data_IF_614106133262
#
_entry.id   IF_614106133262
#
_cell.length_a   1.000
_cell.length_b   1.000
_cell.length_c   1.000
_cell.angle_alpha   90.00
_cell.angle_beta   90.00
_cell.angle_gamma   90.00
#
_symmetry.space_group_name_H-M   'P 1'
#
loop_
_entity.id
_entity.type
_entity.pdbx_description
1 polymer ?
#
# COMPACT_ATOMS: atom_id res chain seq x y z
N UNK A 1 6.45 9.65 29.51
CA UNK A 1 5.40 8.39 29.34
C UNK A 1 4.65 9.11 28.19
N UNK A 2 3.53 10.14 28.86
CA UNK A 2 2.92 10.14 27.65
C UNK A 2 2.84 11.09 26.47
N UNK A 3 4.26 11.86 26.27
CA UNK A 3 4.66 12.27 25.31
C UNK A 3 5.54 11.76 24.36
N UNK A 4 6.05 10.43 24.53
CA UNK A 4 6.81 9.65 24.16
C UNK A 4 5.98 8.33 22.92
N UNK A 5 5.01 8.29 23.71
CA UNK A 5 3.70 7.50 23.57
C UNK A 5 2.75 7.98 22.68
N UNK A 6 2.64 9.43 22.12
CA UNK A 6 2.12 10.37 21.43
C UNK A 6 2.91 10.53 20.54
N UNK A 7 4.26 10.33 20.45
CA UNK A 7 5.24 10.58 19.22
C UNK A 7 5.54 9.16 18.74
N UNK A 8 5.07 8.26 19.54
CA UNK A 8 5.19 6.82 18.69
C UNK A 8 3.66 6.54 17.91
N UNK A 9 2.73 6.86 18.37
CA UNK A 9 1.38 7.30 17.30
C UNK A 9 1.31 7.72 16.42
N UNK A 10 1.62 9.04 16.45
CA UNK A 10 1.95 9.96 15.59
C UNK A 10 3.00 9.47 14.01
N UNK A 11 4.35 8.44 14.47
CA UNK A 11 5.19 8.07 13.55
C UNK A 11 4.27 7.13 12.39
N UNK A 12 3.28 5.99 13.66
CA UNK A 12 3.00 4.91 13.06
C UNK A 12 1.77 5.41 11.94
N UNK A 13 0.54 6.39 12.45
CA UNK A 13 -0.09 7.23 11.23
C UNK A 13 0.23 7.58 10.35
N UNK A 14 1.52 8.26 10.02
CA UNK A 14 2.36 8.39 9.41
C UNK A 14 3.05 7.71 8.19
N UNK A 15 3.22 6.35 8.85
CA UNK A 15 3.66 5.09 8.41
C UNK A 15 2.52 4.70 7.25
N UNK A 16 1.79 4.47 8.22
CA UNK A 16 0.46 4.19 7.18
C UNK A 16 -0.24 5.42 6.40
N UNK A 17 -0.06 6.19 6.51
CA UNK A 17 -0.68 7.25 5.69
C UNK A 17 0.07 6.88 3.90
N UNK A 18 1.44 7.07 4.15
CA UNK A 18 2.34 6.58 2.96
C UNK A 18 2.15 5.09 2.20
N UNK A 19 1.70 4.35 3.00
CA UNK A 19 1.57 3.12 2.38
C UNK A 19 0.07 3.33 2.00
N UNK A 20 -0.61 3.66 2.62
CA UNK A 20 -2.40 3.72 1.71
C UNK A 20 -2.25 4.80 0.84
N UNK A 21 -1.60 6.14 0.42
CA UNK A 21 -1.03 6.79 -0.94
C UNK A 21 -0.15 5.87 -1.69
N UNK A 22 0.74 4.77 -1.28
CA UNK A 22 1.12 4.14 -2.53
C UNK A 22 0.39 2.87 -2.85
N UNK A 23 -0.74 2.55 -2.50
CA UNK A 23 -1.60 2.12 -2.78
C UNK A 23 -2.94 2.57 -3.47
N UNK A 24 -3.42 3.79 -3.34
CA UNK A 24 -4.32 4.92 -4.01
C UNK A 24 -3.12 5.10 -5.53
N UNK A 25 -2.30 5.37 -5.59
CA UNK A 25 -1.17 6.07 -6.68
C UNK A 25 -1.09 4.62 -7.80
N UNK A 26 -1.05 3.50 -7.21
CA UNK A 26 -1.25 2.26 -7.90
C UNK A 26 -2.29 1.82 -8.60
N UNK A 27 -3.75 1.96 -7.87
CA UNK A 27 -5.10 1.95 -8.66
C UNK A 27 -4.90 3.15 -9.63
N UNK A 28 -4.63 4.31 -9.82
CA UNK A 28 -5.22 5.67 -9.85
C UNK A 28 -4.14 5.61 -11.37
N UNK A 29 -3.48 4.26 -11.01
CA UNK A 29 -2.34 4.00 -12.63
C UNK A 29 -2.75 3.29 -14.03
N UNK A 30 -3.50 1.87 -12.65
CA UNK A 30 -3.98 1.17 -13.69
C UNK A 30 -5.76 1.66 -14.28
N UNK A 31 -6.14 2.72 -13.34
CA UNK A 31 -7.40 3.18 -14.05
C UNK A 31 -7.11 4.44 -15.07
N UNK A 32 -6.12 4.98 -14.66
CA UNK A 32 -5.72 5.96 -16.49
C UNK A 32 -5.27 5.83 -17.41
N UNK A 33 -4.35 4.36 -17.15
CA UNK A 33 -4.01 3.67 -18.39
C UNK A 33 -4.83 3.02 -19.10
N UNK A 34 -6.22 2.73 -18.65
CA UNK A 34 -7.21 2.55 -19.74
C UNK A 34 -7.30 0.81 -18.93
N UNK A 35 -7.89 0.59 -17.89
CA UNK A 35 -7.94 -0.88 -17.18
C UNK A 35 -7.14 -1.63 -17.52
N UNK A 36 -6.87 -2.93 -16.58
CA UNK A 36 -6.04 -3.88 -17.07
C UNK A 36 -6.65 -4.72 -18.30
N UNK A 37 -5.43 -5.28 -18.82
CA UNK A 37 -5.44 -5.65 -19.94
C UNK A 37 -5.64 -7.35 -19.50
N UNK A 38 -6.41 -7.79 -20.35
CA UNK A 38 -6.44 -9.09 -19.80
C UNK A 38 -5.87 -9.98 -20.77
N UNK A 39 -5.78 -9.70 -22.17
CA UNK A 39 -5.05 -10.14 -23.39
C UNK A 39 -3.88 -10.90 -23.14
N UNK A 40 -2.77 -10.07 -21.72
CA UNK A 40 -1.25 -9.98 -21.88
C UNK A 40 -1.36 -10.43 -20.57
N UNK A 41 -1.14 -11.76 -20.60
CA UNK A 41 -0.49 -12.62 -19.58
C UNK A 41 0.40 -12.18 -18.64
N UNK A 42 1.13 -11.67 -18.78
CA UNK A 42 2.40 -11.12 -18.27
C UNK A 42 2.15 -9.59 -17.54
N UNK A 43 1.35 -9.38 -18.59
CA UNK A 43 0.89 -7.50 -17.96
C UNK A 43 0.23 -8.08 -16.74
N UNK A 44 -0.79 -9.04 -16.74
CA UNK A 44 -1.41 -9.36 -15.83
C UNK A 44 -0.47 -9.78 -14.62
N UNK A 45 0.72 -10.84 -14.82
CA UNK A 45 1.48 -11.14 -13.39
C UNK A 45 1.77 -10.22 -13.05
N UNK A 46 2.44 -9.09 -13.70
CA UNK A 46 2.95 -7.54 -13.17
C UNK A 46 1.51 -7.10 -12.63
N UNK A 47 1.02 -6.93 -13.11
CA UNK A 47 -0.32 -6.37 -11.98
C UNK A 47 -0.64 -7.07 -10.28
N UNK A 48 -0.50 -8.56 -10.56
CA UNK A 48 -0.74 -9.16 -9.69
C UNK A 48 0.70 -9.25 -8.19
N UNK A 49 2.13 -9.07 -9.09
CA UNK A 49 3.08 -9.18 -7.96
C UNK A 49 2.95 -7.59 -7.69
N UNK A 50 2.82 -6.76 -8.29
CA UNK A 50 2.56 -5.65 -7.90
C UNK A 50 1.89 -4.89 -6.40
N UNK A 51 0.23 -5.65 -6.72
CA UNK A 51 -0.32 -5.90 -5.49
C UNK A 51 -0.23 -6.54 -4.64
N UNK A 52 0.67 -8.04 -5.10
CA UNK A 52 0.97 -8.75 -3.77
C UNK A 52 1.66 -7.54 -2.44
N UNK A 53 2.87 -6.88 -3.21
CA UNK A 53 3.84 -6.28 -2.52
C UNK A 53 3.13 -5.45 -1.94
N UNK A 54 2.48 -4.12 -2.35
CA UNK A 54 1.48 -3.54 -2.13
C UNK A 54 0.27 -4.18 -0.43
N UNK A 55 -0.09 -5.01 -0.81
CA UNK A 55 -0.72 -5.68 0.62
C UNK A 55 0.20 -5.96 1.56
N UNK A 56 1.30 -7.05 1.24
CA UNK A 56 2.14 -7.03 2.21
C UNK A 56 2.70 -5.95 3.10
N UNK A 57 2.79 -4.97 2.04
CA UNK A 57 3.29 -3.22 2.95
C UNK A 57 1.56 -2.48 3.54
N UNK A 58 0.96 -3.08 2.88
CA UNK A 58 -0.13 -2.93 4.27
C UNK A 58 -0.71 -3.44 5.71
N UNK A 59 -0.26 -4.69 5.24
CA UNK A 59 -0.37 -6.14 6.49
C UNK A 59 0.87 -5.81 7.90
N UNK A 60 1.63 -4.99 6.96
CA UNK A 60 3.16 -4.65 7.79
C UNK A 60 2.84 -3.43 8.73
N UNK A 61 2.01 -2.30 7.94
CA UNK A 61 1.87 -1.24 8.71
C UNK A 61 0.65 -0.88 9.62
N UNK A 62 0.14 -1.75 9.52
CA UNK A 62 -1.23 -2.34 10.32
C UNK A 62 -1.02 -3.20 11.51
N UNK A 63 0.26 -4.01 11.25
CA UNK A 63 0.25 -5.23 12.24
C UNK A 63 0.31 -4.48 13.61
N UNK A 64 -0.58 -5.44 14.69
CA UNK A 64 -0.32 -4.91 16.40
C UNK A 64 1.08 -4.73 16.33
N UNK A 65 1.47 -3.88 17.36
CA UNK A 65 2.50 -3.84 17.99
C UNK A 65 2.96 -4.93 19.34
N UNK A 66 3.04 -5.44 19.20
CA UNK A 66 3.61 -6.28 20.49
C UNK A 66 4.08 -5.75 21.37
#
# INVERSE_FOLDING_TARGET
MAAEEIQQDVIRAAAQAIVIEAVRAYVEEIHSRGRVDFTDAGRMVGHLMSAEVLLMNVAQAFAPTD
#
